data_IF_120074329769
#
_entry.id   IF_120074329769
#
_cell.length_a   1.000
_cell.length_b   1.000
_cell.length_c   1.000
_cell.angle_alpha   90.00
_cell.angle_beta   90.00
_cell.angle_gamma   90.00
#
_symmetry.space_group_name_H-M   'P 1'
#
loop_
_entity.id
_entity.type
_entity.pdbx_description
1 polymer ?
#
# COMPACT_ATOMS: atom_id res chain seq x y z
N UNK A 1 3.38 0.36 29.52
CA UNK A 1 3.75 -0.40 27.95
C UNK A 1 4.29 0.20 26.79
N UNK A 2 5.57 -0.21 26.37
CA UNK A 2 6.23 0.49 25.32
C UNK A 2 4.79 0.18 23.74
N UNK A 3 5.11 1.64 22.90
CA UNK A 3 4.60 1.71 21.64
C UNK A 3 4.61 0.57 20.87
N UNK A 4 5.91 -0.36 20.92
CA UNK A 4 6.11 -2.00 20.16
C UNK A 4 5.05 -2.60 20.75
N UNK A 5 4.63 -2.69 21.99
CA UNK A 5 3.20 -3.92 22.31
C UNK A 5 2.06 -3.30 21.69
N UNK A 6 1.62 -2.01 21.68
CA UNK A 6 0.53 -1.37 21.21
C UNK A 6 0.35 -2.17 19.55
N UNK A 7 1.01 -1.96 18.84
CA UNK A 7 1.29 -2.33 17.45
C UNK A 7 1.66 -3.58 17.18
N UNK A 8 1.88 -4.50 17.80
CA UNK A 8 2.24 -5.92 17.75
C UNK A 8 0.21 -6.47 18.12
N UNK A 9 -0.32 -5.65 19.01
CA UNK A 9 -1.50 -6.37 19.97
C UNK A 9 -2.37 -6.10 18.23
N UNK A 10 -2.40 -4.83 17.70
CA UNK A 10 -3.05 -4.16 16.20
C UNK A 10 -3.03 -4.88 15.21
N UNK A 11 -1.64 -5.41 14.76
CA UNK A 11 -1.33 -6.07 13.57
C UNK A 11 -1.73 -7.53 13.79
N UNK A 12 -2.04 -8.52 15.04
CA UNK A 12 -2.84 -9.91 14.99
C UNK A 12 -4.38 -9.28 14.96
N UNK A 13 -4.88 -8.33 15.29
CA UNK A 13 -6.77 -8.08 15.22
C UNK A 13 -6.43 -7.66 13.70
N UNK A 14 -5.67 -7.09 12.80
CA UNK A 14 -5.48 -6.62 11.52
C UNK A 14 -5.37 -7.78 10.72
N UNK A 15 -4.97 -9.05 11.15
CA UNK A 15 -4.73 -10.57 10.49
C UNK A 15 -5.65 -10.94 10.53
N UNK A 16 -6.39 -11.08 11.48
CA UNK A 16 -7.69 -11.61 12.12
C UNK A 16 -8.31 -11.21 11.18
N UNK A 17 -8.65 -9.97 10.74
CA UNK A 17 -9.99 -8.98 9.70
C UNK A 17 -9.71 -9.72 8.73
N UNK A 18 -8.10 -9.80 8.23
CA UNK A 18 -7.83 -10.50 6.97
C UNK A 18 -7.90 -11.30 6.86
N UNK A 19 -7.61 -12.32 7.54
CA UNK A 19 -7.89 -13.81 7.21
C UNK A 19 -9.62 -14.06 7.29
N UNK A 20 -10.57 -13.58 8.21
CA UNK A 20 -11.71 -13.04 7.81
C UNK A 20 -12.15 -12.99 6.58
N UNK A 21 -11.69 -11.84 5.81
CA UNK A 21 -11.59 -11.15 4.26
C UNK A 21 -11.72 -12.30 3.26
N UNK A 22 -10.57 -12.81 3.54
CA UNK A 22 -10.15 -13.68 2.78
C UNK A 22 -11.22 -14.81 2.82
N UNK A 23 -12.05 -15.42 4.01
CA UNK A 23 -12.39 -16.07 3.54
C UNK A 23 -14.09 -15.97 2.99
N UNK A 24 -14.30 -14.59 3.47
CA UNK A 24 -15.59 -14.09 2.93
C UNK A 24 -15.68 -14.34 1.57
N UNK A 25 -14.29 -13.86 0.61
CA UNK A 25 -14.25 -13.53 -0.52
C UNK A 25 -13.21 -14.28 -0.94
N UNK A 26 -13.68 -15.77 -0.98
CA UNK A 26 -12.28 -17.06 -1.25
C UNK A 26 -12.47 -16.95 -2.76
N UNK A 27 -13.65 -16.85 -3.47
CA UNK A 27 -13.87 -16.59 -5.28
C UNK A 27 -12.09 -15.95 -5.62
N UNK A 28 -12.03 -14.67 -4.93
CA UNK A 28 -11.14 -13.59 -5.23
C UNK A 28 -9.64 -13.68 -4.68
N UNK A 29 -9.93 -13.98 -3.56
CA UNK A 29 -8.52 -14.03 -2.78
C UNK A 29 -7.70 -15.05 -2.65
N UNK A 30 -8.23 -16.13 -3.47
CA UNK A 30 -7.41 -17.99 -3.56
C UNK A 30 -6.95 -17.51 -4.49
N UNK A 31 -7.48 -16.72 -5.49
CA UNK A 31 -7.57 -16.52 -7.08
C UNK A 31 -6.19 -15.37 -7.06
N UNK A 32 -6.22 -14.29 -6.72
CA UNK A 32 -5.28 -13.31 -6.36
C UNK A 32 -4.08 -14.09 -5.63
N UNK A 33 -4.14 -14.99 -4.54
CA UNK A 33 -2.91 -15.36 -3.67
C UNK A 33 -2.01 -16.67 -4.81
N UNK A 34 -3.27 -17.60 -5.37
CA UNK A 34 -2.67 -18.53 -6.50
C UNK A 34 -2.38 -18.01 -7.72
N UNK A 35 -2.60 -16.91 -7.84
CA UNK A 35 -1.81 -15.91 -9.35
C UNK A 35 -0.72 -15.57 -8.97
N UNK A 36 -0.36 -14.85 -7.79
CA UNK A 36 0.92 -14.46 -7.20
C UNK A 36 1.57 -15.46 -6.85
N UNK A 37 1.58 -17.08 -6.78
CA UNK A 37 2.82 -17.72 -6.45
C UNK A 37 2.87 -18.62 -8.20
N UNK A 38 1.71 -18.37 -9.28
CA UNK A 38 2.46 -18.79 -10.27
C UNK A 38 3.47 -18.01 -10.51
N UNK A 39 3.06 -16.55 -10.58
CA UNK A 39 3.59 -15.06 -10.86
C UNK A 39 5.19 -15.59 -10.66
N UNK A 40 5.73 -16.07 -8.75
CA UNK A 40 6.85 -16.06 -8.80
C UNK A 40 7.64 -16.77 -8.97
N UNK A 41 6.79 -18.13 -9.44
CA UNK A 41 7.12 -19.23 -10.15
C UNK A 41 7.88 -19.15 -11.17
N UNK A 42 7.35 -18.41 -11.93
CA UNK A 42 7.48 -17.77 -13.50
C UNK A 42 8.43 -17.01 -13.41
N UNK A 43 8.78 -15.84 -12.44
CA UNK A 43 9.57 -14.69 -12.37
C UNK A 43 11.13 -15.89 -12.29
N UNK A 44 10.85 -16.80 -11.45
CA UNK A 44 12.22 -17.78 -10.49
C UNK A 44 12.68 -18.58 -12.00
N UNK A 45 11.49 -18.87 -12.42
CA UNK A 45 11.89 -19.92 -13.55
C UNK A 45 12.60 -19.10 -15.03
N UNK A 46 12.30 -17.88 -15.48
CA UNK A 46 12.44 -17.54 -17.07
C UNK A 46 13.70 -17.11 -16.62
N UNK A 47 14.40 -16.65 -15.37
CA UNK A 47 15.59 -16.10 -15.54
C UNK A 47 16.57 -17.65 -15.43
N UNK A 48 16.31 -18.65 -14.93
CA UNK A 48 16.81 -19.88 -15.17
C UNK A 48 17.11 -20.49 -16.77
N UNK A 49 15.93 -20.31 -17.58
CA UNK A 49 15.23 -20.88 -18.64
C UNK A 49 16.38 -20.15 -19.84
N UNK A 50 16.57 -18.76 -19.90
CA UNK A 50 17.55 -18.39 -20.24
C UNK A 50 18.83 -18.82 -19.90
N UNK A 51 19.76 -19.23 -18.78
CA UNK A 51 20.21 -19.83 -18.19
C UNK A 51 20.70 -21.24 -19.36
N UNK A 52 19.54 -22.06 -19.27
CA UNK A 52 19.42 -23.50 -20.18
C UNK A 52 19.84 -22.93 -21.40
N UNK A 53 19.27 -21.73 -21.94
CA UNK A 53 19.10 -21.74 -23.54
C UNK A 53 20.81 -21.26 -23.96
N UNK A 54 21.11 -20.66 -22.64
CA UNK A 54 22.72 -20.12 -23.17
C UNK A 54 23.63 -21.35 -22.64
N UNK A 55 23.56 -22.40 -22.24
CA UNK A 55 23.91 -23.60 -22.17
C UNK A 55 23.93 -24.17 -23.11
N UNK A 56 23.10 -24.19 -23.39
CA UNK A 56 22.59 -25.09 -24.94
C UNK A 56 23.18 -24.48 -25.98
N UNK A 57 23.13 -23.35 -26.09
CA UNK A 57 24.02 -22.54 -27.55
C UNK A 57 25.31 -22.73 -27.44
N UNK A 58 25.95 -22.62 -25.84
CA UNK A 58 27.68 -22.96 -25.88
C UNK A 58 27.92 -24.35 -26.46
N UNK A 59 27.21 -25.87 -25.97
CA UNK A 59 26.75 -27.15 -26.38
C UNK A 59 26.89 -26.94 -27.85
N UNK A 60 26.35 -25.98 -28.84
CA UNK A 60 25.91 -25.87 -30.15
C UNK A 60 24.79 -27.39 -30.39
N UNK A 61 23.83 -27.21 -29.10
CA UNK A 61 22.76 -27.99 -29.33
C UNK A 61 21.51 -27.16 -29.84
N UNK A 62 21.73 -27.17 -31.20
CA UNK A 62 20.13 -26.26 -31.54
C UNK A 62 18.96 -26.20 -31.54
N UNK A 63 18.69 -27.59 -31.47
CA UNK A 63 17.14 -28.54 -30.59
C UNK A 63 16.97 -27.77 -29.55
N UNK A 64 17.78 -27.72 -28.55
CA UNK A 64 17.65 -27.95 -27.23
C UNK A 64 17.81 -25.88 -26.32
N UNK A 65 18.50 -25.29 -27.94
CA UNK A 65 19.05 -23.54 -27.85
C UNK A 65 17.05 -23.37 -27.78
N UNK A 66 16.88 -23.87 -29.05
CA UNK A 66 15.13 -23.11 -29.51
C UNK A 66 14.23 -23.40 -28.59
N UNK A 67 14.71 -24.75 -28.32
CA UNK A 67 13.17 -24.82 -27.12
C UNK A 67 12.83 -24.32 -25.89
N UNK A 68 14.47 -24.12 -25.27
CA UNK A 68 14.55 -22.93 -23.87
C UNK A 68 14.47 -21.37 -24.59
N UNK A 69 14.95 -21.42 -25.67
CA UNK A 69 14.77 -19.78 -25.96
C UNK A 69 13.15 -19.16 -26.61
N UNK A 70 12.30 -20.27 -26.60
CA UNK A 70 10.83 -20.27 -27.17
C UNK A 70 10.31 -20.23 -25.41
N UNK A 71 10.49 -21.34 -24.59
CA UNK A 71 10.22 -21.32 -23.28
C UNK A 71 10.70 -19.89 -22.62
N UNK A 72 11.06 -19.93 -22.70
CA UNK A 72 11.64 -18.17 -22.13
C UNK A 72 11.12 -17.20 -22.76
N UNK A 73 10.60 -17.03 -23.76
CA UNK A 73 9.90 -16.06 -24.78
C UNK A 73 8.30 -15.88 -24.41
N UNK A 74 8.25 -17.36 -24.15
CA UNK A 74 6.45 -17.71 -23.74
C UNK A 74 6.48 -17.44 -22.47
N UNK A 75 7.79 -17.49 -21.56
CA UNK A 75 7.75 -17.13 -19.78
C UNK A 75 7.61 -15.67 -19.63
N UNK A 76 8.58 -14.98 -20.54
CA UNK A 76 8.10 -13.51 -20.36
C UNK A 76 6.49 -13.05 -21.08
N UNK A 77 6.09 -13.73 -22.06
CA UNK A 77 4.98 -13.25 -21.94
C UNK A 77 3.58 -13.16 -21.10
N UNK A 78 3.78 -14.25 -20.30
CA UNK A 78 3.14 -15.20 -19.37
C UNK A 78 3.73 -14.12 -17.76
N UNK A 79 4.41 -14.07 -17.74
CA UNK A 79 4.81 -13.32 -16.41
C UNK A 79 4.12 -11.89 -16.56
N UNK A 80 4.02 -11.01 -17.67
CA UNK A 80 3.03 -9.65 -17.85
C UNK A 80 1.72 -10.32 -17.93
N UNK A 81 1.09 -11.09 -18.68
CA UNK A 81 -0.52 -11.33 -18.35
C UNK A 81 -0.79 -11.93 -16.92
N UNK A 82 0.05 -12.82 -16.42
CA UNK A 82 -0.60 -12.95 -14.86
C UNK A 82 -0.31 -11.73 -14.05
N UNK A 83 1.01 -11.39 -14.08
CA UNK A 83 0.54 -9.78 -13.56
C UNK A 83 -0.36 -9.37 -13.44
N UNK A 84 -0.74 -8.58 -14.48
CA UNK A 84 -1.62 -7.81 -15.28
C UNK A 84 -3.50 -8.65 -14.39
N UNK A 85 -3.24 -9.85 -14.47
CA UNK A 85 -4.79 -10.52 -13.92
C UNK A 85 -4.55 -10.67 -12.43
N UNK A 86 -2.88 -10.73 -11.54
CA UNK A 86 -2.78 -10.68 -10.37
C UNK A 86 -3.29 -8.90 -9.95
N UNK A 87 -3.02 -8.57 -10.24
CA UNK A 87 -3.27 -6.90 -9.91
C UNK A 87 -4.86 -6.29 -10.36
N UNK A 88 -5.37 -6.76 -11.16
CA UNK A 88 -7.15 -6.60 -11.83
C UNK A 88 -7.89 -7.57 -10.54
N UNK A 89 -7.47 -8.57 -10.25
CA UNK A 89 -8.44 -9.14 -9.17
C UNK A 89 -8.06 -8.94 -7.94
N UNK A 90 -6.73 -8.46 -7.26
CA UNK A 90 -6.19 -8.12 -6.30
C UNK A 90 -7.30 -6.60 -5.85
N UNK A 91 -7.34 -6.03 -7.27
CA UNK A 91 -8.24 -4.23 -6.82
C UNK A 91 -9.41 -4.72 -6.54
N UNK A 92 -10.45 -5.75 -7.79
CA UNK A 92 -11.12 -6.09 -7.28
C UNK A 92 -11.57 -7.18 -6.11
N UNK A 93 -10.79 -7.76 -5.31
CA UNK A 93 -11.06 -8.36 -4.01
C UNK A 93 -10.77 -7.13 -2.81
N UNK A 94 -9.76 -5.93 -3.22
CA UNK A 94 -9.70 -4.47 -1.98
C UNK A 94 -10.94 -3.81 -2.20
N UNK A 95 -11.69 -3.61 -3.66
CA UNK A 95 -12.93 -3.36 -3.55
C UNK A 95 -14.14 -4.37 -2.57
N UNK A 96 -14.22 -5.31 -3.11
CA UNK A 96 -15.26 -6.26 -2.37
C UNK A 96 -15.30 -6.01 -0.70
N UNK A 97 -14.13 -5.85 -0.05
CA UNK A 97 -13.71 -5.73 1.22
C UNK A 97 -13.93 -3.77 1.29
N UNK A 98 -13.99 -2.86 0.58
CA UNK A 98 -14.59 -1.54 0.95
C UNK A 98 -16.00 -1.99 1.31
N UNK A 99 -16.99 -2.62 -0.30
CA UNK A 99 -17.92 -2.63 -0.26
C UNK A 99 -18.68 -3.17 1.26
N UNK A 100 -17.61 -3.94 1.95
CA UNK A 100 -18.43 -4.92 2.94
C UNK A 100 -18.50 -4.33 4.35
N UNK A 101 -17.03 -2.98 4.15
CA UNK A 101 -16.83 -2.19 5.80
C UNK A 101 -18.14 -1.08 5.73
N UNK A 102 -18.37 -0.57 4.25
CA UNK A 102 -19.08 0.52 4.39
C UNK A 102 -20.22 0.24 4.68
N UNK A 103 -20.86 -1.15 4.23
CA UNK A 103 -22.45 -2.11 4.30
C UNK A 103 -22.39 -2.15 5.62
N UNK A 104 -21.54 -2.50 6.53
CA UNK A 104 -21.30 -2.73 7.54
C UNK A 104 -21.18 -1.37 9.16
N UNK A 105 -20.64 -0.40 8.26
CA UNK A 105 -20.37 1.32 9.56
C UNK A 105 -22.30 1.41 8.88
N UNK A 106 -22.55 1.55 7.85
CA UNK A 106 -24.32 1.88 7.82
C UNK A 106 -25.29 1.39 8.48
N UNK A 107 -24.82 -0.23 8.72
CA UNK A 107 -25.90 -0.97 9.57
C UNK A 107 -25.73 -0.62 11.08
N UNK A 108 -24.67 -0.43 11.57
CA UNK A 108 -24.09 0.23 12.71
C UNK A 108 -24.71 1.44 12.69
N UNK A 109 -24.16 2.46 11.67
CA UNK A 109 -25.17 3.49 12.27
C UNK A 109 -26.41 3.61 12.18
N UNK A 110 -27.31 2.97 11.60
CA UNK A 110 -28.75 2.80 11.46
C UNK A 110 -29.25 1.75 13.12
N UNK A 111 -28.57 1.34 13.91
CA UNK A 111 -28.96 0.99 14.93
C UNK A 111 -27.78 1.90 16.00
N UNK A 112 -27.26 2.60 15.60
CA UNK A 112 -26.45 3.54 16.92
C UNK A 112 -25.62 4.54 16.14
N UNK A 113 -26.92 5.82 15.91
CA UNK A 113 -27.06 7.04 14.98
C UNK A 113 -26.07 8.11 15.61
N UNK A 114 -24.81 7.69 14.71
CA UNK A 114 -24.04 9.08 14.65
C UNK A 114 -23.80 10.42 13.69
N UNK A 115 -23.23 11.62 14.04
CA UNK A 115 -23.25 12.48 13.15
C UNK A 115 -23.35 12.30 11.84
N UNK A 116 -24.21 12.80 10.68
CA UNK A 116 -23.90 12.14 9.62
C UNK A 116 -22.44 12.65 8.81
N UNK A 117 -22.56 14.09 9.19
CA UNK A 117 -21.17 14.44 8.55
C UNK A 117 -20.26 13.92 9.06
N UNK A 118 -20.11 12.99 10.28
CA UNK A 118 -18.72 12.88 10.41
C UNK A 118 -18.46 11.02 10.35
N UNK A 119 -19.44 10.91 9.84
CA UNK A 119 -19.50 8.87 9.31
C UNK A 119 -19.27 9.46 7.83
N UNK A 120 -19.50 10.19 7.11
CA UNK A 120 -19.52 10.60 5.53
C UNK A 120 -17.88 10.81 5.49
N UNK A 121 -17.54 11.84 5.95
CA UNK A 121 -16.15 12.15 5.72
C UNK A 121 -14.99 10.96 6.24
N UNK A 122 -15.22 9.97 7.56
CA UNK A 122 -14.65 8.87 7.91
C UNK A 122 -14.35 8.08 6.49
N UNK A 123 -15.90 7.82 6.14
CA UNK A 123 -16.45 6.94 4.71
C UNK A 123 -15.10 7.26 3.75
N UNK A 124 -15.12 8.43 3.13
CA UNK A 124 -14.79 9.35 1.82
C UNK A 124 -12.79 9.59 2.20
N UNK A 125 -12.74 9.73 3.27
CA UNK A 125 -11.05 9.56 3.93
C UNK A 125 -10.09 8.47 4.72
N UNK A 126 -10.77 8.01 5.23
CA UNK A 126 -10.31 6.80 5.73
C UNK A 126 -10.29 5.29 5.29
N UNK A 127 -11.63 5.00 4.87
CA UNK A 127 -11.87 3.67 4.21
C UNK A 127 -11.13 3.26 3.64
N UNK A 128 -10.59 3.72 2.52
CA UNK A 128 -9.65 3.19 1.53
C UNK A 128 -7.96 2.73 2.08
N UNK A 129 -7.91 3.81 2.61
CA UNK A 129 -6.82 3.22 3.81
C UNK A 129 -7.41 2.53 4.51
N UNK A 130 -8.04 1.92 5.23
CA UNK A 130 -8.14 1.00 6.20
C UNK A 130 -8.52 -0.15 5.67
N UNK A 131 -8.64 -0.55 4.09
CA UNK A 131 -8.84 -1.51 4.03
C UNK A 131 -7.77 -1.73 3.42
N UNK A 132 -6.40 -1.06 2.83
CA UNK A 132 -4.85 -1.13 2.94
C UNK A 132 -4.23 -1.61 4.37
N UNK A 133 -4.63 -1.42 5.29
CA UNK A 133 -4.43 -1.80 6.68
C UNK A 133 -4.88 -3.27 6.85
N UNK A 134 -5.74 -3.38 6.62
CA UNK A 134 -6.31 -4.96 6.42
C UNK A 134 -5.33 -5.82 6.14
N UNK A 135 -5.73 -5.68 4.11
CA UNK A 135 -5.18 -6.75 3.34
C UNK A 135 -3.27 -6.88 3.35
N UNK A 136 -3.12 -5.80 4.19
CA UNK A 136 -1.69 -5.20 4.38
C UNK A 136 -0.84 -6.70 4.99
N UNK A 137 -1.96 -7.39 5.67
CA UNK A 137 -1.17 -8.03 6.80
C UNK A 137 -1.13 -9.57 6.37
N UNK A 138 -1.71 -10.32 5.59
CA UNK A 138 -1.27 -11.43 4.66
C UNK A 138 -0.16 -11.11 3.52
N UNK A 139 -0.76 -10.08 3.24
CA UNK A 139 0.28 -9.51 2.11
C UNK A 139 2.19 -9.29 2.44
N UNK A 140 2.22 -9.12 3.09
CA UNK A 140 3.77 -9.15 3.83
C UNK A 140 4.27 -10.75 3.96
N UNK A 141 3.49 -11.36 4.33
CA UNK A 141 3.54 -12.95 4.32
C UNK A 141 4.32 -13.21 2.82
N UNK A 142 3.42 -13.35 2.36
CA UNK A 142 3.61 -13.31 0.83
C UNK A 142 5.19 -12.78 -0.06
N UNK A 143 5.34 -11.19 0.56
CA UNK A 143 6.29 -10.77 0.01
C UNK A 143 7.32 -11.71 0.57
N UNK A 144 7.36 -11.76 1.97
CA UNK A 144 8.83 -12.85 2.71
C UNK A 144 8.66 -13.88 2.27
N UNK A 145 7.94 -14.86 1.99
CA UNK A 145 7.78 -16.10 1.10
C UNK A 145 8.52 -15.97 -0.14
N UNK A 146 8.59 -14.66 -1.20
CA UNK A 146 8.79 -14.45 -2.00
C UNK A 146 10.34 -14.01 -2.19
N UNK A 147 11.18 -13.55 -1.12
CA UNK A 147 12.26 -13.28 -0.94
C UNK A 147 13.19 -14.68 -0.23
N UNK A 148 12.10 -15.47 0.18
CA UNK A 148 13.36 -17.07 1.08
C UNK A 148 13.05 -17.71 -0.33
N UNK A 149 12.00 -17.56 -1.47
CA UNK A 149 11.45 -18.58 -2.24
C UNK A 149 12.70 -18.16 -3.27
N UNK A 150 12.96 -16.74 -3.48
CA UNK A 150 14.09 -16.27 -4.28
C UNK A 150 15.69 -16.73 -3.77
N UNK A 151 15.94 -16.52 -2.77
CA UNK A 151 17.36 -16.88 -2.04
C UNK A 151 17.52 -18.32 -2.25
N UNK A 152 16.24 -18.94 -1.48
CA UNK A 152 16.52 -20.91 -1.86
C UNK A 152 17.15 -20.90 -3.21
N UNK A 153 15.88 -20.59 -3.98
CA UNK A 153 16.08 -21.01 -5.50
C UNK A 153 17.56 -20.48 -6.13
N UNK A 154 17.92 -19.48 -6.08
CA UNK A 154 19.79 -18.73 -6.23
C UNK A 154 20.51 -20.07 -5.84
N UNK A 155 20.26 -20.05 -4.38
CA UNK A 155 21.20 -21.47 -3.65
C UNK A 155 21.06 -22.52 -4.15
N UNK A 156 19.87 -23.28 -4.57
CA UNK A 156 19.95 -24.54 -5.56
C UNK A 156 20.61 -24.86 -6.81
N UNK A 157 21.03 -23.11 -7.27
CA UNK A 157 22.10 -23.15 -8.50
C UNK A 157 23.33 -23.11 -7.84
N UNK A 158 23.89 -22.09 -6.92
CA UNK A 158 25.09 -22.19 -6.51
C UNK A 158 24.82 -21.55 -4.95
N UNK A 159 25.35 -22.39 -3.95
CA UNK A 159 25.05 -21.99 -2.60
C UNK A 159 25.79 -20.98 -2.14
N UNK A 160 27.03 -20.89 -2.72
CA UNK A 160 28.62 -19.64 -2.04
C UNK A 160 28.40 -18.66 -2.84
N UNK A 161 27.81 -18.40 -4.32
CA UNK A 161 27.54 -17.18 -4.48
C UNK A 161 26.42 -16.52 -4.56
N UNK A 162 25.09 -17.45 -4.10
CA UNK A 162 24.41 -16.84 -3.23
C UNK A 162 24.11 -16.57 -2.13
N UNK A 163 24.65 -16.64 -1.21
CA UNK A 163 25.06 -16.02 0.22
C UNK A 163 26.00 -14.49 -0.18
N UNK A 164 26.85 -14.57 -1.34
CA UNK A 164 27.46 -13.10 -1.65
C UNK A 164 26.58 -12.05 -1.81
N UNK A 165 24.87 -12.43 -2.42
CA UNK A 165 23.97 -11.23 -2.34
C UNK A 165 23.67 -11.05 -0.84
N UNK A 166 23.76 -11.36 0.10
CA UNK A 166 23.23 -11.31 1.36
C UNK A 166 23.92 -9.63 2.31
N UNK A 167 25.00 -9.36 1.72
CA UNK A 167 25.23 -8.06 2.40
C UNK A 167 25.01 -7.14 1.12
N UNK A 168 24.88 -6.79 0.01
CA UNK A 168 24.13 -5.86 -0.67
C UNK A 168 22.74 -6.14 0.07
N UNK A 169 21.83 -7.11 -0.23
CA UNK A 169 20.41 -6.70 0.62
C UNK A 169 20.34 -6.53 1.74
N UNK A 170 21.24 -6.25 2.44
CA UNK A 170 21.34 -5.73 3.81
C UNK A 170 21.69 -4.21 3.50
N UNK A 171 22.67 -3.70 3.38
CA UNK A 171 22.52 -2.88 3.00
C UNK A 171 21.28 -2.00 2.08
N UNK A 172 20.84 -2.81 1.25
CA UNK A 172 19.67 -1.95 0.27
C UNK A 172 18.73 -1.92 1.69
N UNK A 173 18.27 -2.76 2.20
CA UNK A 173 17.36 -2.72 3.50
C UNK A 173 17.83 -1.69 4.25
N UNK A 174 19.13 -1.40 4.56
CA UNK A 174 19.46 -0.12 5.75
C UNK A 174 19.22 1.02 5.13
N UNK A 175 19.84 1.21 3.89
CA UNK A 175 19.59 2.39 3.39
C UNK A 175 18.14 2.92 2.92
N UNK A 176 17.18 2.00 2.72
CA UNK A 176 15.53 2.16 3.03
C UNK A 176 14.99 2.91 4.07
N UNK A 177 15.60 1.91 5.14
CA UNK A 177 15.07 2.17 6.47
C UNK A 177 15.39 3.42 7.02
N UNK A 178 17.19 3.60 6.87
CA UNK A 178 17.29 4.95 7.27
C UNK A 178 17.27 6.43 6.82
N UNK A 179 17.17 6.46 5.84
CA UNK A 179 16.96 7.64 4.58
C UNK A 179 15.26 7.86 4.62
N UNK A 180 14.49 6.73 4.39
CA UNK A 180 12.92 6.54 3.95
C UNK A 180 12.43 8.03 5.21
N UNK A 181 12.72 7.73 6.45
CA UNK A 181 11.80 9.41 7.54
C UNK A 181 12.89 9.89 7.19
N UNK A 182 13.85 10.45 6.74
CA UNK A 182 14.39 11.62 6.42
C UNK A 182 13.78 12.41 4.77
N UNK A 183 13.86 11.80 4.13
CA UNK A 183 13.17 12.13 2.45
C UNK A 183 11.59 12.48 3.30
N UNK A 184 10.46 11.40 3.96
CA UNK A 184 9.19 11.51 4.44
C UNK A 184 8.99 13.07 5.00
N UNK A 185 9.95 13.24 5.55
CA UNK A 185 10.17 15.07 6.40
C UNK A 185 10.15 16.09 5.42
N UNK A 186 11.28 16.05 4.84
CA UNK A 186 11.41 16.63 3.62
C UNK A 186 10.52 16.57 2.81
N UNK A 187 9.60 15.83 2.60
CA UNK A 187 8.29 15.83 1.42
C UNK A 187 7.37 16.61 1.86
N UNK A 188 7.18 16.26 3.54
CA UNK A 188 6.16 17.28 4.10
C UNK A 188 6.71 18.54 4.29
N UNK A 189 7.77 19.13 4.64
CA UNK A 189 8.39 20.30 4.82
C UNK A 189 8.22 21.40 3.12
N UNK A 190 8.09 20.43 2.09
CA UNK A 190 8.33 20.55 0.42
C UNK A 190 6.85 20.87 0.49
N UNK A 191 5.60 20.29 0.79
CA UNK A 191 4.22 20.47 0.73
C UNK A 191 4.09 21.74 1.52
N UNK A 192 3.76 21.59 2.89
CA UNK A 192 3.86 22.73 3.69
C UNK A 192 4.37 24.57 2.77
N UNK A 193 5.43 24.65 2.27
CA UNK A 193 5.97 26.12 1.67
C UNK A 193 5.28 25.89 0.18
N UNK A 194 4.64 24.70 -0.55
CA UNK A 194 4.42 24.90 -1.46
C UNK A 194 3.00 25.33 -1.33
N UNK A 195 2.20 25.38 -0.36
CA UNK A 195 0.73 25.06 -0.03
C UNK A 195 0.92 26.79 0.23
N UNK A 196 1.76 27.22 0.87
CA UNK A 196 2.22 29.09 1.16
C UNK A 196 2.70 29.75 -0.11
N UNK A 197 3.06 29.00 -0.81
CA UNK A 197 4.17 29.87 -2.03
C UNK A 197 2.51 29.55 -3.31
N UNK A 198 1.31 28.68 -2.90
CA UNK A 198 0.92 28.95 -4.13
C UNK A 198 -0.81 29.96 -3.60
N UNK A 199 -0.61 29.84 -1.73
CA UNK A 199 -1.89 31.21 -1.31
C UNK A 199 -1.42 32.75 -2.02
N UNK A 200 0.17 32.71 -2.09
CA UNK A 200 0.82 34.49 -2.38
C UNK A 200 0.95 34.12 -4.09
N UNK A 201 0.69 33.32 -4.96
CA UNK A 201 0.89 33.29 -6.14
C UNK A 201 -0.91 33.73 -6.38
N UNK A 202 -1.47 33.13 -5.92
CA UNK A 202 -3.28 32.95 -6.41
C UNK A 202 -3.57 34.98 -5.38
N UNK A 203 -2.84 35.10 -4.33
CA UNK A 203 -3.58 36.80 -3.49
C UNK A 203 -2.61 37.26 -5.09
N UNK A 204 -1.44 37.00 -5.40
CA UNK A 204 -0.71 38.25 -6.46
C UNK A 204 -1.76 38.06 -7.98
N UNK A 205 -2.21 37.14 -8.21
CA UNK A 205 -2.92 37.17 -9.41
C UNK A 205 -4.43 37.68 -9.39
N UNK A 206 -4.95 37.67 -8.65
CA UNK A 206 -5.75 38.42 -7.62
C UNK A 206 -6.07 39.91 -7.19
N UNK A 207 -4.89 40.18 -6.58
CA UNK A 207 -4.10 41.90 -6.93
C UNK A 207 -4.06 42.52 -7.96
N UNK A 208 -3.85 41.95 -8.92
CA UNK A 208 -2.92 42.34 -10.31
C UNK A 208 -4.14 43.55 -10.89
N UNK A 209 -5.12 43.31 -10.95
CA UNK A 209 -5.67 44.35 -11.30
C UNK A 209 -5.37 45.88 -10.42
N UNK A 210 -6.05 45.58 -9.06
CA UNK A 210 -5.01 46.95 -8.41
C UNK A 210 -4.07 47.25 -8.35
N UNK A 211 -2.83 46.34 -8.48
CA UNK A 211 -1.43 46.85 -8.65
C UNK A 211 -1.10 47.36 -10.10
N UNK A 212 -2.17 47.35 -10.88
CA UNK A 212 -1.96 47.77 -12.24
C UNK A 212 -2.70 49.47 -12.27
N UNK A 213 -3.76 49.32 -11.49
CA UNK A 213 -4.50 50.75 -11.31
C UNK A 213 -2.91 51.47 -10.66
N UNK A 214 -1.86 51.34 -9.68
CA UNK A 214 -1.20 51.60 -9.01
C UNK A 214 -0.02 51.99 -9.73
N UNK A 215 -0.13 51.64 -11.17
CA UNK A 215 1.51 51.33 -11.87
C UNK A 215 2.29 50.92 -11.27
N UNK A 216 2.03 49.71 -10.71
CA UNK A 216 3.01 48.66 -10.00
C UNK A 216 3.08 47.70 -11.13
N UNK A 217 3.90 47.59 -12.14
CA UNK A 217 3.88 46.62 -13.26
C UNK A 217 5.16 45.34 -12.67
N UNK A 218 5.34 45.19 -11.86
CA UNK A 218 6.38 43.75 -11.35
C UNK A 218 5.73 42.55 -10.35
N UNK A 219 6.73 42.15 -10.55
CA UNK A 219 5.86 41.11 -9.78
C UNK A 219 6.09 41.14 -7.95
N UNK A 220 5.18 40.66 -7.37
CA UNK A 220 5.54 41.43 -5.41
C UNK A 220 6.79 40.63 -5.20
N UNK A 221 7.08 41.54 -4.75
CA UNK A 221 8.60 41.31 -3.65
C UNK A 221 8.00 39.91 -2.40
N UNK A 222 7.34 40.16 -2.03
CA UNK A 222 6.72 39.18 -0.98
C UNK A 222 6.16 37.35 -1.90
N UNK A 223 6.14 37.51 -3.46
CA UNK A 223 5.95 36.46 -3.87
C UNK A 223 7.50 36.01 -4.88
N UNK A 224 8.68 36.75 -4.59
CA UNK A 224 9.62 36.33 -4.97
C UNK A 224 10.46 35.66 -3.79
N UNK A 225 10.33 36.33 -2.74
CA UNK A 225 10.73 35.78 -1.49
C UNK A 225 10.34 34.40 -0.92
N UNK A 226 8.76 34.04 -0.91
CA UNK A 226 8.14 33.04 -1.15
C UNK A 226 8.41 31.93 -2.43
N UNK A 227 9.11 32.41 -3.57
CA UNK A 227 9.10 31.64 -4.31
C UNK A 227 10.99 30.94 -3.85
N UNK A 228 11.73 31.78 -3.52
CA UNK A 228 12.83 31.27 -2.76
C UNK A 228 13.02 30.45 -1.87
N UNK A 229 11.99 30.65 -0.85
CA UNK A 229 11.68 29.39 0.32
C UNK A 229 11.62 28.18 -0.36
N UNK A 230 10.36 28.14 -0.59
CA UNK A 230 9.79 27.29 -1.69
C UNK A 230 10.97 26.10 -2.32
N UNK A 231 11.38 26.76 -2.94
CA UNK A 231 12.72 26.50 -3.90
C UNK A 231 13.83 26.10 -3.36
N UNK A 232 14.33 26.52 -1.87
CA UNK A 232 15.15 25.78 -0.56
C UNK A 232 14.63 24.81 -0.31
N UNK A 233 13.27 24.57 0.14
CA UNK A 233 12.89 23.30 0.31
C UNK A 233 12.36 22.02 -0.85
N UNK A 234 12.30 22.56 -1.97
CA UNK A 234 12.15 21.50 -3.30
C UNK A 234 13.29 21.27 -3.20
N UNK A 235 14.75 21.79 -3.47
CA UNK A 235 16.46 21.27 -3.31
C UNK A 235 16.47 20.51 -2.54
N UNK A 236 16.09 20.10 -1.18
CA UNK A 236 16.35 19.42 0.29
C UNK A 236 15.78 18.16 -0.14
N UNK A 237 14.20 18.27 -0.36
CA UNK A 237 13.48 17.45 -1.32
C UNK A 237 14.08 16.07 -2.08
N UNK A 238 14.48 16.79 -2.92
CA UNK A 238 14.95 16.47 -4.74
C UNK A 238 17.01 15.88 -4.19
N UNK A 239 17.41 16.36 -3.44
CA UNK A 239 18.53 15.97 -2.69
C UNK A 239 18.17 14.75 -2.13
N UNK A 240 17.32 14.58 -1.22
CA UNK A 240 16.40 13.16 -0.42
C UNK A 240 16.56 12.32 -1.18
N UNK A 241 15.68 12.51 -2.03
CA UNK A 241 14.76 11.55 -3.11
C UNK A 241 15.96 11.23 -4.21
N UNK A 242 16.51 11.83 -4.73
CA UNK A 242 18.03 11.45 -5.83
C UNK A 242 18.77 10.72 -5.32
N UNK A 243 19.06 11.18 -3.58
CA UNK A 243 20.31 10.82 -2.95
C UNK A 243 19.77 9.16 -2.53
N UNK A 244 18.87 8.83 -2.27
CA UNK A 244 17.83 7.61 -2.17
C UNK A 244 17.95 7.01 -2.76
N UNK A 245 17.28 7.57 -4.50
CA UNK A 245 17.21 6.81 -5.45
C UNK A 245 18.78 5.92 -5.40
N UNK A 246 19.93 6.63 -5.74
CA UNK A 246 20.90 6.54 -6.46
C UNK A 246 21.89 5.18 -5.21
N UNK A 247 21.87 5.68 -4.03
CA UNK A 247 22.21 4.44 -2.84
C UNK A 247 21.52 3.44 -2.72
N UNK A 248 20.22 3.44 -3.30
CA UNK A 248 19.24 2.04 -2.96
C UNK A 248 19.84 1.74 -4.34
N UNK A 249 19.85 2.36 -5.38
CA UNK A 249 19.92 1.68 -6.70
C UNK A 249 21.71 0.49 -6.29
N UNK A 250 22.65 1.15 -6.31
CA UNK A 250 24.30 0.68 -6.26
C UNK A 250 23.94 -0.80 -5.74
N UNK A 251 23.38 -1.66 -4.91
CA UNK A 251 23.17 -2.63 -4.30
C UNK A 251 22.60 -3.43 -5.04
N UNK A 252 21.79 -3.20 -5.90
CA UNK A 252 20.45 -3.46 -6.46
C UNK A 252 21.54 -4.21 -8.03
N UNK A 253 22.28 -2.59 -8.10
CA UNK A 253 23.40 -3.08 -9.58
C UNK A 253 24.51 -3.61 -9.34
N UNK A 254 25.41 -3.70 -8.36
CA UNK A 254 26.40 -4.11 -7.90
C UNK A 254 26.57 -5.70 -7.57
N UNK A 255 25.44 -5.66 -6.36
CA UNK A 255 25.49 -7.35 -6.09
C UNK A 255 25.17 -8.34 -7.24
N UNK A 256 24.47 -8.18 -8.24
CA UNK A 256 24.11 -9.18 -9.02
C UNK A 256 25.22 -9.88 -10.29
N UNK A 257 25.79 -8.12 -10.63
CA UNK A 257 26.41 -8.20 -11.91
C UNK A 257 27.78 -8.69 -11.10
N UNK A 258 28.06 -8.12 -9.71
CA UNK A 258 29.43 -8.77 -9.13
C UNK A 258 29.41 -10.38 -9.13
N UNK A 259 28.18 -11.16 -8.54
CA UNK A 259 27.88 -12.64 -8.44
C UNK A 259 28.10 -12.95 -9.69
N UNK A 260 27.51 -11.69 -10.87
CA UNK A 260 27.53 -13.22 -12.67
C UNK A 260 28.94 -12.72 -12.60
N UNK A 261 30.01 -11.83 -12.69
CA UNK A 261 31.45 -12.11 -12.78
C UNK A 261 32.03 -13.30 -12.17
N UNK A 262 31.66 -13.38 -10.75
CA UNK A 262 32.35 -14.01 -10.06
C UNK A 262 31.81 -15.97 -10.48
N UNK A 263 31.14 -15.57 -11.14
CA UNK A 263 30.05 -17.27 -11.58
C UNK A 263 30.75 -17.35 -13.05
N UNK A 264 31.22 -16.36 -13.97
CA UNK A 264 31.79 -16.43 -14.67
C UNK A 264 33.22 -16.98 -14.43
N UNK A 265 33.80 -17.01 -13.91
CA UNK A 265 35.49 -17.31 -13.55
C UNK A 265 34.88 -18.37 -12.96
N UNK A 266 33.97 -19.03 -11.83
CA UNK A 266 34.04 -20.13 -11.93
C UNK A 266 33.34 -21.24 -12.68
N UNK A 267 32.85 -20.80 -13.98
CA UNK A 267 32.88 -21.40 -15.24
C UNK A 267 34.04 -21.75 -16.05
N UNK A 268 34.97 -20.45 -16.34
CA UNK A 268 36.09 -20.79 -16.68
C UNK A 268 36.86 -22.15 -16.14
N UNK A 269 36.87 -21.94 -14.81
CA UNK A 269 37.57 -22.99 -13.97
C UNK A 269 37.07 -24.38 -13.68
N UNK A 270 35.45 -24.49 -14.84
CA UNK A 270 35.24 -26.18 -14.80
C UNK A 270 34.36 -25.81 -13.38
N UNK A 271 34.03 -25.12 -12.83
CA UNK A 271 33.19 -25.23 -11.03
C UNK A 271 31.67 -24.85 -11.80
N UNK A 272 31.37 -24.62 -12.86
CA UNK A 272 29.89 -24.00 -13.31
C UNK A 272 30.14 -24.11 -14.79
N UNK A 273 28.41 -23.71 -15.37
CA UNK A 273 28.45 -22.88 -16.48
C UNK A 273 28.48 -21.57 -16.82
N UNK A 274 28.59 -21.45 -18.06
CA UNK A 274 27.82 -19.66 -18.15
C UNK A 274 26.74 -19.37 -18.21
N UNK A 275 25.46 -20.48 -18.57
CA UNK A 275 23.89 -20.37 -18.11
C UNK A 275 23.64 -19.77 -16.41
N UNK A 276 24.39 -21.09 -15.85
CA UNK A 276 24.60 -20.86 -14.37
C UNK A 276 24.76 -19.27 -14.18
N UNK A 277 25.90 -18.62 -13.94
CA UNK A 277 26.07 -17.38 -14.32
C UNK A 277 24.95 -16.54 -14.59
N UNK A 278 24.88 -16.87 -15.93
CA UNK A 278 23.35 -15.78 -16.54
C UNK A 278 22.17 -15.85 -15.67
N UNK A 279 21.51 -17.20 -14.88
CA UNK A 279 20.19 -17.70 -14.69
C UNK A 279 20.66 -16.96 -12.87
N UNK A 280 21.80 -16.65 -12.22
CA UNK A 280 22.02 -16.23 -10.78
C UNK A 280 21.76 -14.74 -10.88
N UNK A 281 22.70 -14.19 -11.74
CA UNK A 281 22.46 -12.61 -12.03
C UNK A 281 20.37 -12.75 -12.12
N UNK A 282 19.76 -13.05 -12.70
CA UNK A 282 18.56 -12.79 -13.31
C UNK A 282 17.88 -12.96 -12.12
N UNK A 283 18.21 -14.11 -11.42
CA UNK A 283 17.06 -14.91 -10.12
C UNK A 283 17.41 -13.57 -8.96
N UNK A 284 18.89 -13.53 -9.01
CA UNK A 284 19.04 -12.46 -7.62
C UNK A 284 18.81 -11.19 -7.61
N UNK A 285 18.79 -10.57 -8.94
CA UNK A 285 17.72 -9.15 -9.42
C UNK A 285 16.88 -9.10 -9.01
N UNK A 286 15.81 -10.26 -8.83
CA UNK A 286 14.67 -10.16 -8.54
C UNK A 286 14.52 -10.43 -6.74
N UNK A 287 15.83 -10.03 -5.96
CA UNK A 287 15.66 -10.17 -4.58
C UNK A 287 15.16 -8.73 -3.92
N UNK A 288 15.42 -7.70 -4.86
CA UNK A 288 15.37 -6.39 -4.52
C UNK A 288 14.12 -5.45 -4.53
N UNK A 289 13.52 -6.49 -5.45
CA UNK A 289 12.09 -5.49 -6.00
C UNK A 289 10.75 -6.07 -4.13
N UNK A 290 11.06 -7.31 -3.72
CA UNK A 290 10.45 -7.88 -2.55
C UNK A 290 10.69 -6.68 -0.88
N UNK A 291 12.46 -6.52 -1.07
CA UNK A 291 12.98 -5.78 0.03
C UNK A 291 12.33 -4.53 0.23
N UNK A 292 12.86 -3.62 -1.57
CA UNK A 292 11.80 -2.99 -1.48
C UNK A 292 10.20 -2.46 -1.05
N UNK A 293 9.67 -3.62 -1.29
CA UNK A 293 8.11 -3.58 -1.21
C UNK A 293 7.87 -3.40 0.34
N UNK A 294 8.71 -4.16 1.29
CA UNK A 294 8.40 -3.95 2.77
C UNK A 294 9.14 -2.72 3.25
N UNK A 295 10.12 -2.14 2.58
CA UNK A 295 10.69 -1.19 3.00
C UNK A 295 9.63 0.35 3.22
N UNK A 296 8.85 -0.04 1.59
CA UNK A 296 7.46 0.86 1.63
C UNK A 296 6.43 0.79 1.72
N UNK A 297 6.16 -0.62 2.86
CA UNK A 297 4.99 -1.07 3.22
C UNK A 297 5.46 -0.65 4.87
N UNK A 298 6.48 -0.24 5.39
CA UNK A 298 6.71 -0.29 6.88
C UNK A 298 6.11 1.45 6.63
N UNK A 299 6.70 2.29 5.62
CA UNK A 299 6.52 3.38 5.31
C UNK A 299 4.78 4.46 5.47
N UNK A 300 3.88 3.02 4.71
CA UNK A 300 3.12 3.43 4.57
C UNK A 300 1.64 2.42 5.63
N UNK A 301 2.42 1.66 6.64
CA UNK A 301 1.48 0.92 7.42
C UNK A 301 0.83 2.14 8.44
N UNK A 302 1.71 2.96 8.99
CA UNK A 302 1.30 4.00 9.81
C UNK A 302 -0.01 4.94 9.79
N UNK A 303 0.07 5.34 8.13
CA UNK A 303 -1.06 5.89 7.80
C UNK A 303 -2.09 5.04 7.64
N UNK A 304 -2.19 3.85 7.48
CA UNK A 304 -3.04 2.68 7.21
C UNK A 304 -3.40 2.45 8.33
N UNK A 305 -2.88 1.86 9.02
CA UNK A 305 -3.51 1.71 10.77
C UNK A 305 -4.09 2.62 11.11
N UNK A 306 -3.65 4.06 10.91
CA UNK A 306 -4.21 5.04 11.92
C UNK A 306 -5.59 5.41 11.02
N UNK A 307 -5.75 5.15 9.64
CA UNK A 307 -6.96 5.37 9.02
C UNK A 307 -8.12 4.10 9.47
N UNK A 308 -7.31 3.17 9.89
CA UNK A 308 -8.26 2.20 10.53
C UNK A 308 -8.71 2.65 11.69
N UNK A 309 -8.01 2.39 12.74
CA UNK A 309 -8.58 3.39 13.67
C UNK A 309 -9.69 4.37 13.58
N UNK A 310 -9.50 5.07 13.34
CA UNK A 310 -10.63 6.24 12.76
C UNK A 310 -11.64 5.78 12.16
N UNK A 311 -11.83 3.87 11.77
CA UNK A 311 -13.08 3.46 11.23
C UNK A 311 -13.87 2.50 12.27
N UNK A 312 -12.68 2.01 12.49
CA UNK A 312 -12.92 0.97 14.00
C UNK A 312 -13.95 1.19 14.92
N UNK A 313 -14.34 2.40 15.48
CA UNK A 313 -15.37 2.24 16.47
C UNK A 313 -16.80 2.44 15.20
N UNK A 314 -16.99 3.01 14.20
CA UNK A 314 -18.08 2.59 13.23
C UNK A 314 -18.17 0.89 13.42
N UNK A 315 -17.25 0.28 12.99
CA UNK A 315 -17.53 -1.24 12.66
C UNK A 315 -17.92 -1.88 13.39
N UNK A 316 -16.88 -1.78 15.16
CA UNK A 316 -17.23 -2.43 16.34
C UNK A 316 -18.52 -1.71 17.30
N UNK A 317 -19.43 -0.83 17.00
CA UNK A 317 -20.09 -0.19 17.60
C UNK A 317 -21.61 -1.42 17.51
N UNK A 318 -21.51 -1.97 18.68
CA UNK A 318 -22.78 -3.15 18.77
C UNK A 318 -24.34 -2.50 18.69
N UNK A 319 -25.05 -2.88 18.20
CA UNK A 319 -26.57 -1.91 18.73
C UNK A 319 -26.64 -2.17 19.85
N UNK A 320 -27.20 -1.49 20.59
CA UNK A 320 -27.72 -1.78 21.96
C UNK A 320 -28.97 -2.57 21.59
N UNK A 321 -29.17 -3.83 22.17
CA UNK A 321 -30.11 -4.27 22.01
C UNK A 321 -31.52 -3.80 22.23
N UNK A 322 -32.20 -3.45 20.76
CA UNK A 322 -32.84 -2.47 20.58
C UNK A 322 -34.40 -4.08 21.06
N UNK A 323 -34.88 -3.57 22.11
CA UNK A 323 -35.90 -4.32 22.62
C UNK A 323 -36.98 -4.11 21.46
N UNK A 324 -37.42 -5.36 20.44
CA UNK A 324 -38.25 -5.15 19.85
C UNK A 324 -39.51 -5.49 20.81
N UNK A 325 -40.05 -4.60 21.03
CA UNK A 325 -41.78 -4.08 21.61
C UNK A 325 -42.93 -4.53 20.35
N UNK A 326 -44.20 -5.25 20.79
CA UNK A 326 -44.52 -5.32 19.92
C UNK A 326 -45.88 -4.06 19.91
N UNK A 327 -45.81 -2.76 20.84
CA UNK A 327 -45.91 -1.77 20.74
C UNK A 327 -44.93 -0.34 21.45
N UNK A 328 -44.94 0.91 20.87
CA UNK A 328 -44.33 1.77 22.24
C UNK A 328 -45.66 1.98 22.96
N UNK A 329 -45.21 2.78 24.27
CA UNK A 329 -46.39 3.40 24.82
C UNK A 329 -45.48 4.50 25.59
N UNK A 330 -45.26 5.55 25.35
CA UNK A 330 -44.69 7.12 25.81
C UNK A 330 -45.85 7.56 26.96
N UNK A 331 -45.70 8.04 28.61
CA UNK A 331 -46.32 8.20 29.43
C UNK A 331 -45.54 9.17 30.17
N UNK A 332 -45.91 10.48 30.39
CA UNK A 332 -45.09 11.79 30.66
C UNK A 332 -43.89 11.95 30.08
N UNK A 333 -43.80 11.56 29.07
CA UNK A 333 -42.36 11.77 28.46
C UNK A 333 -41.93 13.40 28.16
N UNK A 334 -40.92 13.29 28.56
CA UNK A 334 -40.48 14.93 28.41
C UNK A 334 -39.51 14.79 27.39
N UNK A 335 -38.93 15.39 26.24
CA UNK A 335 -38.19 15.78 25.20
C UNK A 335 -37.39 17.06 25.68
N UNK A 336 -36.67 17.06 25.81
CA UNK A 336 -35.58 18.34 25.61
C UNK A 336 -34.18 18.66 24.90
N UNK A 337 -34.41 19.67 24.63
CA UNK A 337 -33.17 20.33 23.50
C UNK A 337 -32.61 21.24 24.00
N UNK A 338 -31.38 21.04 24.38
CA UNK A 338 -30.41 22.38 24.69
C UNK A 338 -31.16 22.94 26.06
N UNK A 339 -31.41 21.99 27.06
CA UNK A 339 -32.20 22.64 28.64
C UNK A 339 -33.52 23.14 28.24
N UNK A 340 -34.24 23.27 26.84
CA UNK A 340 -35.59 23.64 26.62
C UNK A 340 -36.49 22.70 26.55
N UNK A 341 -37.42 22.24 26.85
CA UNK A 341 -38.38 21.24 26.76
C UNK A 341 -39.10 21.99 25.09
N UNK A 342 -38.99 20.69 24.50
CA UNK A 342 -39.53 21.11 23.30
C UNK A 342 -40.68 20.11 22.84
N UNK A 343 -40.97 18.52 23.60
CA UNK A 343 -41.87 17.94 23.54
C UNK A 343 -42.42 17.55 24.74
N UNK A 344 -43.62 17.52 25.23
CA UNK A 344 -44.68 16.69 26.19
C UNK A 344 -45.23 16.28 25.54
N UNK A 345 -45.19 14.36 26.27
CA UNK A 345 -46.02 13.58 25.79
C UNK A 345 -46.82 13.03 27.11
N UNK A 346 -48.28 13.31 27.57
CA UNK A 346 -48.95 12.80 28.38
C UNK A 346 -49.27 11.64 28.33
N UNK A 347 -49.36 11.02 26.85
CA UNK A 347 -49.42 9.61 26.59
C UNK A 347 -49.53 9.13 25.72
N UNK A 348 -49.33 8.17 25.22
CA UNK A 348 -49.55 7.88 23.26
C UNK A 348 -48.67 6.57 23.31
N UNK A 349 -49.63 5.64 22.80
CA UNK A 349 -49.37 4.28 22.18
C UNK A 349 -49.38 3.99 21.02
N UNK A 350 -48.43 3.59 20.26
CA UNK A 350 -48.21 2.98 18.65
C UNK A 350 -48.07 1.73 18.70
N UNK A 351 -48.74 1.15 18.05
CA UNK A 351 -48.67 -0.43 17.60
C UNK A 351 -48.54 -0.53 16.20
N UNK A 352 -48.62 -1.80 15.65
CA UNK A 352 -47.86 -2.08 14.29
C UNK A 352 -48.99 -2.26 13.43
N UNK A 353 -48.69 -0.97 12.97
CA UNK A 353 -49.76 -0.88 11.43
C UNK A 353 -50.34 0.39 11.52
N UNK A 354 -50.23 1.15 13.08
CA UNK A 354 -50.86 2.35 13.07
C UNK A 354 -49.97 3.58 12.59
N UNK A 355 -50.48 4.24 11.62
CA UNK A 355 -50.34 5.48 10.93
C UNK A 355 -50.22 7.11 11.79
N UNK A 356 -49.16 7.54 12.47
CA UNK A 356 -49.01 7.99 13.35
C UNK A 356 -48.66 9.65 12.73
N UNK A 357 -49.81 10.78 12.57
CA UNK A 357 -49.40 12.08 11.34
C UNK A 357 -49.20 13.02 12.98
N UNK A 358 -48.22 13.79 12.82
CA UNK A 358 -47.86 14.72 14.15
C UNK A 358 -47.97 15.59 13.38
N UNK A 359 -49.14 16.96 13.87
CA UNK A 359 -49.61 18.16 13.17
C UNK A 359 -49.50 18.88 14.26
N UNK A 360 -48.60 19.59 13.86
CA UNK A 360 -48.59 21.21 15.03
C UNK A 360 -48.88 22.34 14.73
N UNK A 361 -49.73 23.03 15.17
CA UNK A 361 -50.16 24.60 15.27
C UNK A 361 -49.52 25.33 13.66
#
# INVERSE_FOLDING_TARGET
>A
MTKMNIYKSKYLQLLKLDIYYINKFKKYSYSFYSLYFVFVGLILSTNYLLGLAVDSAVSLNLKSTLLFSLLFLFSMAMLNIINFLSEYISDIYKKLVEFDIIERIIKNNTATPREPGEVISRISSDVENAVGAIVISVWIIFVIVRIVATFLFASSISLELAILILPFVVVYGLLTYFIGPRLMRARSEEREYYAHWFKRLKESIEAGLSLCRVNILGVPKIYVTTTAEYFGKFKRFTFYNRGLMFLANMPVVIGPNLIFVLAVINAINGMGTVGEAVALRGVLSNLFEPVAHLAATVGSYYVLVTSYERIAPLLESRAEKIETAPYAEFKNAVFKYDGRTVLYVEELAVRPGDFIWVRGP
#
